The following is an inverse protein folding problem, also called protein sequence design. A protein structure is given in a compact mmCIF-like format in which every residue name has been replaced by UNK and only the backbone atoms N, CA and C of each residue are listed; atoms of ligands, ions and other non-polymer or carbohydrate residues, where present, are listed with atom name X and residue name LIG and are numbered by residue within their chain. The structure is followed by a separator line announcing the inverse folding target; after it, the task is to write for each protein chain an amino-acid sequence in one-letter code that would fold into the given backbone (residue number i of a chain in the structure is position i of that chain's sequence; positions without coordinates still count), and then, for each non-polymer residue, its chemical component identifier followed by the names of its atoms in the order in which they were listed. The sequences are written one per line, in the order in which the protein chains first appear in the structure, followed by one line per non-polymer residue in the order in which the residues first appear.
data_IF_112325643745
#
_entry.id   IF_112325643745
#
_cell.length_a   1.000
_cell.length_b   1.000
_cell.length_c   1.000
_cell.angle_alpha   90.00
_cell.angle_beta   90.00
_cell.angle_gamma   90.00
#
_symmetry.space_group_name_H-M   'P 1'
#
loop_
_entity.id
_entity.type
_entity.pdbx_description
1 polymer ?
#
# COMPACT_ATOMS: atom_id res chain seq x y z
N UNK A 1 -14.39 20.43 -0.87
CA UNK A 1 -13.15 20.17 -1.15
C UNK A 1 -13.60 18.68 -0.70
N UNK A 2 -13.08 17.69 -1.56
CA UNK A 2 -12.86 16.28 -1.63
C UNK A 2 -11.25 15.77 -0.82
N UNK A 3 -11.64 14.65 0.11
CA UNK A 3 -10.46 14.50 0.94
C UNK A 3 -9.73 12.95 -0.30
N UNK A 4 -8.92 12.56 -0.28
CA UNK A 4 -8.60 11.51 -0.66
C UNK A 4 -8.18 10.72 0.02
N UNK A 5 -8.21 9.66 0.39
CA UNK A 5 -7.55 9.22 1.64
C UNK A 5 -6.59 8.21 0.91
N UNK A 6 -5.58 7.98 0.89
CA UNK A 6 -4.14 7.03 0.37
C UNK A 6 -3.42 6.14 1.19
N UNK A 7 -4.20 4.90 0.48
CA UNK A 7 -3.77 3.90 1.42
C UNK A 7 -2.76 2.94 0.76
N UNK A 8 -1.56 2.75 1.43
CA UNK A 8 -0.50 2.16 0.73
C UNK A 8 -0.25 0.77 1.60
N UNK A 9 -0.27 -0.13 0.53
CA UNK A 9 -0.23 -1.29 1.40
C UNK A 9 1.32 -2.07 1.35
N UNK A 10 2.07 -2.15 2.33
CA UNK A 10 3.39 -1.75 2.30
C UNK A 10 4.24 -3.10 3.12
N UNK A 11 5.20 -3.83 2.19
CA UNK A 11 6.48 -4.70 3.16
C UNK A 11 7.21 -3.56 2.84
N UNK A 12 8.63 -4.15 3.59
CA UNK A 12 9.97 -3.57 3.27
C UNK A 12 10.77 -4.35 2.63
N UNK A 13 9.92 -4.38 1.16
CA UNK A 13 10.93 -4.60 0.05
C UNK A 13 11.49 -3.03 -0.59
N UNK A 14 12.28 -3.67 -1.78
CA UNK A 14 12.92 -2.02 -2.66
C UNK A 14 11.96 -1.98 -3.44
N UNK A 15 11.03 -1.97 -4.00
CA UNK A 15 10.39 -1.83 -4.69
C UNK A 15 8.54 -0.91 -3.67
N UNK A 16 8.83 -1.71 -2.50
CA UNK A 16 7.60 -0.58 -1.84
C UNK A 16 8.27 0.69 -0.66
N UNK A 17 9.65 -0.08 -0.64
CA UNK A 17 10.18 1.25 -0.26
C UNK A 17 10.69 2.09 -1.31
N UNK A 18 10.62 2.13 -2.78
CA UNK A 18 10.54 3.07 -3.33
C UNK A 18 9.71 4.62 -4.01
N UNK A 19 8.38 3.90 -3.38
CA UNK A 19 6.97 4.07 -3.46
C UNK A 19 6.64 5.15 -2.07
N UNK A 20 7.01 4.72 -1.25
CA UNK A 20 7.03 5.46 0.27
C UNK A 20 8.23 6.06 0.11
N UNK A 21 9.48 6.40 -0.32
CA UNK A 21 10.02 7.36 -0.49
C UNK A 21 9.30 8.48 -1.33
N UNK A 22 8.73 7.97 -2.33
CA UNK A 22 8.24 9.07 -3.33
C UNK A 22 6.95 9.63 -2.93
N UNK A 23 6.13 9.12 -1.85
CA UNK A 23 5.74 9.69 -1.21
C UNK A 23 5.76 10.63 -0.07
N UNK A 24 6.93 10.57 0.17
CA UNK A 24 7.52 10.89 1.41
C UNK A 24 8.00 12.69 0.71
N UNK A 25 8.35 12.73 -0.25
CA UNK A 25 8.96 13.41 -0.98
C UNK A 25 7.95 14.60 -1.71
N UNK A 26 6.57 13.94 -2.03
CA UNK A 26 5.94 14.84 -2.63
C UNK A 26 4.77 14.94 -1.44
N UNK A 27 4.97 14.82 0.13
CA UNK A 27 4.47 15.22 1.12
C UNK A 27 3.16 15.47 0.55
N UNK A 28 2.88 13.87 0.38
CA UNK A 28 1.29 13.28 0.26
C UNK A 28 0.70 12.87 2.21
N UNK A 29 -0.24 12.75 2.42
CA UNK A 29 -0.80 12.62 3.47
C UNK A 29 -1.11 10.66 3.17
N UNK A 30 -0.57 9.81 3.58
CA UNK A 30 -1.37 8.62 3.37
C UNK A 30 -1.41 7.56 4.57
N UNK A 31 -2.09 6.54 4.36
CA UNK A 31 -1.92 5.54 5.54
C UNK A 31 -1.07 4.62 5.19
N UNK A 32 -0.30 4.03 5.59
CA UNK A 32 0.89 2.83 5.86
C UNK A 32 0.04 1.76 6.17
N UNK A 33 -0.27 1.05 5.61
CA UNK A 33 -0.58 -0.63 6.21
C UNK A 33 0.41 -1.89 5.76
N UNK A 34 0.37 -2.39 6.10
CA UNK A 34 1.74 -3.50 6.70
C UNK A 34 0.96 -4.36 6.46
N UNK A 35 1.29 -5.49 5.12
CA UNK A 35 0.76 -6.73 4.33
C UNK A 35 2.62 -7.75 4.56
N UNK A 36 2.16 -8.18 6.02
CA UNK A 36 3.19 -9.48 5.93
C UNK A 36 3.44 -10.47 5.06
N UNK A 37 4.70 -10.19 4.00
CA UNK A 37 4.89 -11.71 2.95
C UNK A 37 4.99 -12.90 3.62
N UNK A 38 6.06 -12.48 4.82
CA UNK A 38 6.69 -13.97 5.43
C UNK A 38 5.64 -14.36 6.59
N UNK A 39 4.12 -13.53 6.69
CA UNK A 39 3.02 -14.38 6.98
C UNK A 39 1.93 -14.87 5.99
N UNK A 40 2.10 -14.34 5.03
CA UNK A 40 0.91 -14.84 3.73
C UNK A 40 -0.41 -14.05 3.95
N UNK A 41 -0.12 -12.93 4.02
CA UNK A 41 -1.39 -11.96 4.23
C UNK A 41 -1.15 -11.05 3.23
N UNK A 42 -0.59 -10.94 1.80
CA UNK A 42 -0.67 -10.96 0.47
C UNK A 42 -1.53 -11.74 0.11
N UNK A 43 -1.97 -13.11 0.43
CA UNK A 43 -3.35 -13.82 0.35
C UNK A 43 -4.49 -13.67 0.92
N UNK A 44 -4.32 -12.86 1.76
CA UNK A 44 -5.80 -12.14 2.85
C UNK A 44 -6.57 -11.99 1.75
N UNK A 45 -8.28 -12.40 2.40
CA UNK A 45 -9.10 -12.24 1.20
C UNK A 45 -9.14 -10.47 0.71
N UNK A 46 -8.74 -9.67 1.70
CA UNK A 46 -8.92 -8.11 2.25
C UNK A 46 -7.70 -7.62 1.18
N UNK A 47 -6.78 -7.84 0.82
CA UNK A 47 -6.02 -7.71 0.53
C UNK A 47 -6.09 -8.31 -1.39
N UNK A 48 -6.65 -9.10 -1.46
CA UNK A 48 -6.49 -10.04 -2.97
C UNK A 48 -7.90 -8.66 -3.52
N UNK A 49 -8.92 -7.84 -3.14
CA UNK A 49 -9.62 -7.34 -3.29
C UNK A 49 -8.85 -6.26 -3.81
N UNK A 50 -8.03 -5.70 -3.33
CA UNK A 50 -7.07 -4.65 -3.76
C UNK A 50 -5.90 -4.73 -4.52
N UNK A 51 -5.19 -5.74 -4.52
CA UNK A 51 -4.10 -6.38 -5.32
C UNK A 51 -4.38 -7.98 -5.61
N UNK A 52 -5.09 -7.93 -6.85
CA UNK A 52 -6.31 -9.55 -6.89
C UNK A 52 -4.16 -10.29 -8.02
N UNK A 53 -3.46 -9.84 -8.23
CA UNK A 53 -2.02 -11.00 -8.53
C UNK A 53 -0.97 -10.16 -7.04
N UNK A 54 -1.81 -10.58 -5.67
CA UNK A 54 -1.13 -10.67 -4.30
C UNK A 54 0.02 -10.04 -4.65
N UNK A 55 0.30 -8.40 -5.01
CA UNK A 55 1.57 -7.87 -5.23
C UNK A 55 1.91 -6.72 -4.34
N UNK A 56 3.08 -6.23 -3.72
CA UNK A 56 3.47 -5.54 -2.56
C UNK A 56 4.42 -4.61 -3.98
N UNK A 57 4.21 -2.93 -3.87
CA UNK A 57 3.16 -2.05 -3.33
C UNK A 57 1.79 -2.25 -4.13
N UNK A 58 1.01 -1.63 -2.94
CA UNK A 58 -0.36 -2.00 -3.52
C UNK A 58 -1.05 -0.55 -3.16
N UNK A 59 -1.67 0.51 -4.02
CA UNK A 59 -2.39 1.55 -3.73
C UNK A 59 -4.16 1.95 -3.94
N UNK A 60 -4.36 2.00 -2.81
CA UNK A 60 -5.76 2.27 -2.46
C UNK A 60 -6.36 3.91 -2.58
N UNK A 61 -7.18 4.28 -3.34
CA UNK A 61 -7.56 5.81 -3.50
C UNK A 61 -8.73 5.54 -2.93
N UNK A 62 -9.18 6.16 -1.33
CA UNK A 62 -10.89 5.88 -0.85
C UNK A 62 -11.51 7.37 -0.85
N UNK A 63 -12.20 7.76 -1.11
CA UNK A 63 -13.16 9.42 -0.80
C UNK A 63 -13.50 9.52 0.78
#
# INVERSE_FOLDING_TARGET
MEFIRINLYYWPTPNARKVSILFEELKLKYNLIKVDINKGEQFFEKFLKISPNNKIPAIEFEE
#
